data_IF_575875760708
#
_entry.id   IF_575875760708
#
_cell.length_a   1.000
_cell.length_b   1.000
_cell.length_c   1.000
_cell.angle_alpha   90.00
_cell.angle_beta   90.00
_cell.angle_gamma   90.00
#
_symmetry.space_group_name_H-M   'P 1'
#
loop_
_entity.id
_entity.type
_entity.pdbx_description
1 polymer ?
#
# COMPACT_ATOMS: atom_id res chain seq x y z
N UNK A 1 -14.96 25.58 -7.94
CA UNK A 1 -14.72 24.16 -8.57
C UNK A 1 -13.53 24.48 -9.32
N UNK A 2 -11.80 23.82 -8.82
CA UNK A 2 -10.70 24.01 -9.53
C UNK A 2 -10.90 23.02 -11.03
N UNK A 3 -10.35 23.25 -12.01
CA UNK A 3 -10.63 22.75 -13.64
C UNK A 3 -10.05 20.78 -13.00
N UNK A 4 -10.39 20.23 -13.28
CA UNK A 4 -9.82 18.55 -13.09
C UNK A 4 -7.97 18.72 -13.71
N UNK A 5 -7.42 18.07 -13.19
CA UNK A 5 -5.93 18.23 -13.40
C UNK A 5 -6.13 17.60 -14.63
N UNK A 6 -5.45 17.64 -15.84
CA UNK A 6 -5.23 17.45 -17.11
C UNK A 6 -3.73 16.10 -16.76
N UNK A 7 -3.85 15.07 -17.49
CA UNK A 7 -2.65 14.12 -16.90
C UNK A 7 -1.03 14.18 -17.64
N UNK A 8 -1.76 14.91 -19.49
CA UNK A 8 -0.86 15.64 -20.16
C UNK A 8 -0.07 16.70 -19.29
N UNK A 9 -0.51 17.35 -18.65
CA UNK A 9 0.14 18.65 -18.22
C UNK A 9 1.07 18.64 -16.92
N UNK A 10 0.94 17.45 -16.63
CA UNK A 10 1.69 17.60 -14.99
C UNK A 10 2.50 16.02 -15.50
N UNK A 11 3.08 15.32 -16.46
CA UNK A 11 3.50 14.26 -16.52
C UNK A 11 4.63 14.87 -17.98
N UNK A 12 5.48 13.85 -18.37
CA UNK A 12 6.79 14.05 -19.11
C UNK A 12 7.95 14.85 -18.77
N UNK A 13 8.60 15.68 -19.06
CA UNK A 13 9.15 16.47 -19.16
C UNK A 13 10.09 17.30 -19.99
N UNK A 14 11.05 18.17 -20.03
CA UNK A 14 11.82 18.58 -21.09
C UNK A 14 13.09 17.82 -21.00
N UNK A 15 13.68 17.87 -22.53
CA UNK A 15 15.36 17.32 -22.26
C UNK A 15 16.06 17.35 -21.65
N UNK A 16 15.69 18.78 -20.93
CA UNK A 16 17.20 19.48 -20.04
C UNK A 16 17.02 18.52 -18.93
N UNK A 17 16.06 17.92 -18.43
CA UNK A 17 15.45 17.21 -17.00
C UNK A 17 16.16 15.68 -16.73
N UNK A 18 17.27 15.86 -16.38
CA UNK A 18 18.40 14.98 -15.53
C UNK A 18 17.57 14.05 -14.33
N UNK A 19 16.84 14.44 -13.86
CA UNK A 19 15.53 13.96 -12.74
C UNK A 19 14.84 12.85 -13.17
N UNK A 20 14.13 11.71 -13.20
CA UNK A 20 13.44 10.85 -13.68
C UNK A 20 12.39 10.25 -12.38
N UNK A 21 11.28 10.91 -12.37
CA UNK A 21 10.14 10.10 -10.39
C UNK A 21 9.48 9.19 -11.53
N UNK A 22 9.13 8.10 -10.87
CA UNK A 22 8.27 7.40 -11.50
C UNK A 22 7.32 6.75 -10.67
N UNK A 23 5.99 7.29 -10.58
CA UNK A 23 4.89 7.28 -10.33
C UNK A 23 3.96 5.52 -10.25
N UNK A 24 3.66 4.98 -9.56
CA UNK A 24 3.53 3.61 -9.56
C UNK A 24 2.25 3.50 -8.67
N UNK A 25 0.67 3.01 -9.52
CA UNK A 25 -0.66 3.34 -8.77
C UNK A 25 -0.64 1.84 -8.49
N UNK A 26 -1.93 1.43 -7.56
CA UNK A 26 -2.34 0.55 -6.82
C UNK A 26 -3.30 -0.36 -7.34
N UNK A 27 -3.63 -1.25 -6.46
CA UNK A 27 -4.25 -2.85 -7.18
C UNK A 27 -5.68 -1.76 -7.63
N UNK A 28 -6.30 -2.49 -9.04
CA UNK A 28 -7.40 -1.69 -10.12
C UNK A 28 -7.30 -0.49 -10.28
N UNK A 29 -5.79 0.59 -10.33
CA UNK A 29 -5.58 1.48 -10.33
C UNK A 29 -5.37 1.94 -11.72
N UNK A 30 -5.02 3.38 -12.47
CA UNK A 30 -4.23 3.89 -13.84
C UNK A 30 -3.69 4.66 -13.11
N UNK A 31 -3.12 5.52 -14.24
CA UNK A 31 -2.00 6.72 -14.02
C UNK A 31 -2.89 8.12 -13.49
N UNK A 32 -4.45 8.00 -13.49
CA UNK A 32 -5.10 9.22 -13.25
C UNK A 32 -5.26 9.06 -11.68
N UNK A 33 -5.12 7.87 -11.18
CA UNK A 33 -4.89 8.07 -9.84
C UNK A 33 -4.01 8.88 -8.63
N UNK A 34 -3.03 8.91 -9.65
CA UNK A 34 -1.70 9.45 -9.25
C UNK A 34 -1.34 11.25 -9.65
N UNK A 35 -2.48 11.12 -10.61
CA UNK A 35 -2.70 12.61 -11.07
C UNK A 35 -2.33 14.20 -9.95
N UNK A 36 -2.59 13.65 -9.25
CA UNK A 36 -2.83 14.69 -8.22
C UNK A 36 -1.24 14.69 -7.32
N UNK A 37 -0.74 13.54 -7.07
CA UNK A 37 1.15 13.31 -7.10
C UNK A 37 1.93 14.01 -7.78
N UNK A 38 1.87 13.36 -9.26
CA UNK A 38 2.49 14.18 -10.34
C UNK A 38 1.91 16.10 -10.19
N UNK A 39 1.33 16.27 -10.12
CA UNK A 39 0.59 18.04 -9.89
C UNK A 39 1.11 18.35 -8.64
N UNK A 40 1.75 17.75 -7.97
CA UNK A 40 2.27 17.91 -6.27
C UNK A 40 3.48 18.46 -6.56
N UNK A 41 4.30 17.49 -7.50
CA UNK A 41 6.04 17.73 -7.73
C UNK A 41 5.69 18.63 -8.79
N UNK A 42 4.83 18.90 -9.93
CA UNK A 42 4.76 19.81 -10.94
C UNK A 42 4.73 21.17 -10.45
N UNK A 43 4.26 21.61 -9.42
CA UNK A 43 3.74 22.82 -8.86
C UNK A 43 5.50 23.31 -8.05
N UNK A 44 6.19 22.26 -7.81
CA UNK A 44 7.65 22.53 -7.35
C UNK A 44 9.00 22.45 -7.78
N UNK A 45 8.48 21.57 -9.30
CA UNK A 45 9.68 21.45 -9.79
C UNK A 45 9.07 21.48 -11.34
N UNK A 46 9.86 22.47 -12.03
CA UNK A 46 9.91 22.56 -13.24
C UNK A 46 9.96 21.46 -14.22
N UNK A 47 9.70 21.19 -15.74
CA UNK A 47 9.72 20.15 -16.64
C UNK A 47 11.40 20.20 -17.38
N UNK A 48 12.20 21.13 -17.11
CA UNK A 48 13.71 21.13 -17.57
C UNK A 48 14.40 20.46 -16.06
N UNK A 49 13.31 20.29 -14.61
CA UNK A 49 14.59 20.08 -13.51
C UNK A 49 13.76 18.22 -13.79
N UNK A 50 12.48 17.99 -13.50
CA UNK A 50 11.97 16.90 -13.37
C UNK A 50 10.92 16.31 -14.16
N UNK A 51 11.22 15.13 -15.14
CA UNK A 51 10.83 14.31 -15.87
C UNK A 51 9.87 13.32 -14.72
N UNK A 52 8.55 13.35 -15.35
CA UNK A 52 7.78 12.58 -14.27
C UNK A 52 6.82 11.26 -15.61
N UNK A 53 7.03 10.13 -15.03
CA UNK A 53 7.20 8.95 -15.79
C UNK A 53 6.06 8.33 -14.83
N UNK A 54 4.38 8.37 -15.19
CA UNK A 54 3.19 7.56 -14.72
C UNK A 54 3.50 6.04 -15.01
N UNK A 55 3.65 5.44 -14.34
CA UNK A 55 3.28 3.80 -14.70
C UNK A 55 1.93 3.20 -15.58
N UNK A 56 2.05 2.66 -16.28
CA UNK A 56 0.47 2.07 -16.69
C UNK A 56 0.40 0.98 -17.24
N UNK A 57 1.90 -0.42 -17.71
CA UNK A 57 1.69 -1.39 -18.00
C UNK A 57 0.81 -2.14 -17.12
N UNK A 58 0.26 -1.74 -15.62
CA UNK A 58 -0.48 -2.84 -14.09
C UNK A 58 -1.64 -1.81 -14.39
N UNK A 59 -2.09 -1.10 -15.66
CA UNK A 59 -3.54 -0.47 -15.05
C UNK A 59 -4.82 -1.55 -15.49
N UNK A 60 -5.92 -1.40 -14.31
CA UNK A 60 -7.31 -1.96 -14.16
C UNK A 60 -6.82 -3.28 -13.65
N UNK A 61 -7.27 -4.04 -14.62
CA UNK A 61 -7.36 -6.15 -14.18
C UNK A 61 -5.74 -6.58 -14.23
N UNK A 62 -4.91 -6.05 -15.21
CA UNK A 62 -3.52 -5.76 -15.17
C UNK A 62 -2.67 -6.10 -13.44
N UNK A 63 -3.69 -6.12 -12.98
CA UNK A 63 -2.99 -5.16 -11.24
C UNK A 63 -3.32 -6.49 -11.06
N UNK A 64 -4.21 -7.92 -10.98
CA UNK A 64 -4.21 -9.12 -10.69
C UNK A 64 -2.98 -10.15 -11.28
N UNK A 65 -2.44 -9.47 -12.07
CA UNK A 65 -1.06 -10.97 -12.35
C UNK A 65 -0.05 -10.64 -11.39
N UNK A 66 -0.15 -10.08 -10.02
CA UNK A 66 1.06 -10.17 -8.92
C UNK A 66 1.75 -9.11 -9.24
N UNK A 67 2.73 -8.75 -7.94
CA UNK A 67 3.67 -7.73 -7.53
C UNK A 67 5.15 -8.44 -8.79
N UNK A 68 5.18 -9.69 -9.23
CA UNK A 68 6.62 -10.07 -9.67
C UNK A 68 6.24 -9.91 -10.92
N UNK A 69 4.97 -10.23 -12.08
CA UNK A 69 4.75 -9.58 -13.08
C UNK A 69 4.59 -8.43 -13.18
N UNK A 70 4.07 -7.72 -12.42
CA UNK A 70 3.79 -6.18 -12.37
C UNK A 70 4.96 -5.39 -12.28
N UNK A 71 6.13 -5.74 -11.36
CA UNK A 71 7.55 -5.45 -11.26
C UNK A 71 8.25 -5.85 -12.56
N UNK A 72 7.99 -6.53 -13.28
CA UNK A 72 8.72 -6.79 -14.50
C UNK A 72 8.21 -6.04 -15.53
N UNK A 73 7.29 -5.68 -15.46
CA UNK A 73 6.44 -4.45 -16.48
C UNK A 73 6.97 -3.09 -16.03
N UNK A 74 6.92 -2.46 -15.08
CA UNK A 74 7.50 -1.61 -14.63
C UNK A 74 8.83 -1.27 -14.31
N UNK A 75 9.90 -2.30 -14.55
CA UNK A 75 11.27 -2.10 -14.60
C UNK A 75 11.15 -1.64 -16.16
N UNK A 76 10.90 -2.38 -17.12
CA UNK A 76 10.49 -2.74 -18.70
C UNK A 76 9.87 -1.02 -19.08
N UNK A 77 9.45 -0.44 -18.69
CA UNK A 77 8.68 0.53 -18.46
C UNK A 77 9.59 1.92 -18.50
N UNK A 78 10.42 1.66 -17.19
CA UNK A 78 11.64 2.54 -16.85
C UNK A 78 12.71 2.49 -18.17
N UNK A 79 13.15 0.81 -18.48
CA UNK A 79 14.52 1.01 -19.25
C UNK A 79 13.94 1.74 -20.49
N UNK A 80 12.66 1.22 -20.65
CA UNK A 80 12.46 1.82 -22.28
C UNK A 80 12.19 3.37 -22.46
N UNK A 81 11.70 3.98 -20.97
CA UNK A 81 11.64 5.42 -20.90
C UNK A 81 12.67 6.18 -20.96
N UNK A 82 13.86 5.87 -20.05
CA UNK A 82 14.94 5.72 -19.80
C UNK A 82 15.96 6.13 -21.53
N UNK A 83 15.66 4.94 -22.22
CA UNK A 83 16.10 5.10 -23.81
C UNK A 83 15.44 6.25 -24.49
N UNK A 84 13.94 5.99 -24.83
CA UNK A 84 13.34 7.09 -24.98
C UNK A 84 13.72 8.44 -24.92
N UNK A 85 13.73 8.87 -24.26
CA UNK A 85 14.60 9.80 -23.09
C UNK A 85 15.77 10.32 -23.77
N UNK A 86 16.98 9.25 -23.94
CA UNK A 86 17.98 9.46 -24.40
C UNK A 86 17.96 9.62 -26.12
N UNK A 87 17.35 8.93 -26.98
CA UNK A 87 17.30 9.31 -28.21
C UNK A 87 16.84 10.79 -28.56
N UNK A 88 16.00 10.82 -27.65
CA UNK A 88 15.87 12.33 -27.93
C UNK A 88 16.50 13.72 -27.37
N UNK A 89 17.89 13.27 -27.03
CA UNK A 89 19.11 13.87 -26.69
C UNK A 89 19.20 14.11 -25.34
N UNK A 90 17.84 13.94 -24.56
CA UNK A 90 17.91 14.21 -23.13
C UNK A 90 18.96 13.04 -22.57
N UNK A 91 19.25 13.23 -21.00
CA UNK A 91 20.10 12.34 -20.38
C UNK A 91 19.84 12.12 -18.89
N UNK A 92 18.57 11.58 -18.35
CA UNK A 92 18.59 11.17 -16.75
C UNK A 92 20.05 10.46 -16.29
N UNK A 93 20.18 11.24 -15.28
CA UNK A 93 21.23 11.01 -14.48
C UNK A 93 20.83 10.23 -13.10
N UNK A 94 19.80 11.35 -12.19
CA UNK A 94 19.28 10.61 -10.91
C UNK A 94 17.44 10.18 -11.31
N UNK A 95 17.14 9.03 -10.41
CA UNK A 95 15.88 8.47 -10.28
C UNK A 95 15.48 8.53 -8.82
N UNK A 96 14.19 8.51 -8.82
CA UNK A 96 13.27 8.40 -7.66
C UNK A 96 12.06 7.81 -8.02
N UNK A 97 11.28 6.92 -6.96
CA UNK A 97 10.51 6.04 -7.51
C UNK A 97 9.43 6.55 -6.62
N UNK A 98 8.09 6.88 -6.63
CA UNK A 98 7.06 7.04 -5.67
C UNK A 98 5.72 5.65 -6.24
N UNK A 99 5.41 4.73 -4.91
CA UNK A 99 4.09 4.05 -5.10
C UNK A 99 3.35 3.77 -4.25
N UNK A 100 2.19 3.78 -4.78
CA UNK A 100 1.00 4.01 -3.84
C UNK A 100 0.19 2.86 -3.44
N UNK A 101 -0.23 2.19 -2.51
CA UNK A 101 -0.78 0.87 -2.04
C UNK A 101 0.36 -0.11 -2.46
N UNK A 102 -1.23 -1.01 -3.15
CA UNK A 102 0.50 -2.08 -4.18
C UNK A 102 1.39 -1.70 -5.21
N UNK A 103 1.15 -0.38 -5.35
CA UNK A 103 2.10 0.44 -6.27
C UNK A 103 3.42 0.14 -5.62
N UNK A 104 3.62 0.38 -4.34
CA UNK A 104 4.72 0.65 -3.49
C UNK A 104 5.44 -0.97 -3.36
N UNK A 105 5.06 -1.98 -3.85
CA UNK A 105 5.37 -3.31 -3.26
C UNK A 105 5.48 -3.86 -5.00
N UNK A 106 5.21 -3.25 -6.37
CA UNK A 106 5.40 -3.62 -7.27
C UNK A 106 6.67 -2.69 -7.20
N UNK A 107 6.86 -1.02 -7.09
CA UNK A 107 8.18 -0.56 -7.21
C UNK A 107 9.00 -1.08 -6.79
N UNK A 108 9.30 -1.82 -4.99
CA UNK A 108 9.93 -2.59 -4.36
C UNK A 108 10.78 -3.79 -5.57
N UNK A 109 9.90 -4.48 -6.06
CA UNK A 109 10.14 -5.72 -6.91
C UNK A 109 10.91 -5.11 -8.32
N UNK A 110 10.10 -4.35 -9.03
CA UNK A 110 11.27 -3.46 -10.04
C UNK A 110 12.67 -2.76 -9.79
N UNK A 111 12.92 -2.05 -8.36
CA UNK A 111 13.69 -1.57 -8.39
C UNK A 111 15.24 -2.73 -8.04
N UNK A 112 14.75 -4.15 -7.05
CA UNK A 112 15.64 -5.27 -7.61
C UNK A 112 15.90 -5.78 -8.92
N UNK A 113 15.35 -5.80 -9.43
CA UNK A 113 15.06 -6.03 -10.95
C UNK A 113 16.52 -4.94 -11.22
N UNK A 114 16.20 -4.10 -11.54
CA UNK A 114 17.13 -2.43 -11.94
C UNK A 114 18.31 -2.47 -11.31
N UNK A 115 18.61 -2.76 -9.70
CA UNK A 115 19.70 -3.72 -9.32
C UNK A 115 20.64 -4.65 -10.20
N UNK A 116 19.62 -5.63 -10.45
CA UNK A 116 20.35 -6.65 -10.72
C UNK A 116 20.84 -6.80 -12.31
N UNK A 117 20.20 -5.84 -12.66
CA UNK A 117 20.41 -5.68 -14.43
C UNK A 117 21.40 -4.69 -14.69
N UNK A 118 22.07 -3.94 -13.43
CA UNK A 118 23.36 -2.82 -13.46
C UNK A 118 22.43 -1.30 -13.65
N UNK A 119 21.21 -1.31 -14.17
CA UNK A 119 20.63 0.20 -14.78
C UNK A 119 20.85 1.38 -13.28
N UNK A 120 20.81 0.05 -12.23
CA UNK A 120 21.04 1.53 -10.95
C UNK A 120 22.04 2.27 -10.82
N UNK A 121 23.40 1.12 -11.33
CA UNK A 121 24.71 2.07 -11.51
C UNK A 121 25.48 3.26 -12.71
N UNK A 122 24.37 3.49 -13.30
CA UNK A 122 24.77 4.54 -13.94
C UNK A 122 23.74 6.01 -13.26
N UNK A 123 23.18 5.59 -12.79
CA UNK A 123 21.83 6.70 -11.90
C UNK A 123 22.11 6.67 -10.22
N UNK A 124 21.87 7.87 -10.11
CA UNK A 124 21.83 8.50 -8.71
C UNK A 124 20.59 8.01 -8.22
N UNK A 125 20.41 7.21 -7.58
CA UNK A 125 19.17 7.11 -6.92
C UNK A 125 18.90 7.60 -5.55
N UNK A 126 17.81 8.48 -5.91
CA UNK A 126 16.99 9.99 -5.14
C UNK A 126 16.22 9.35 -4.30
N UNK A 127 14.94 9.37 -4.26
CA UNK A 127 13.85 8.99 -3.70
C UNK A 127 13.49 7.66 -3.50
N UNK A 128 12.86 6.65 -2.66
CA UNK A 128 12.01 5.92 -2.62
C UNK A 128 10.96 6.27 -1.81
N UNK A 129 9.79 6.60 -2.19
CA UNK A 129 8.39 6.73 -1.33
C UNK A 129 7.47 5.49 -1.52
N UNK A 130 6.49 5.79 -0.29
CA UNK A 130 5.63 5.46 -0.52
C UNK A 130 4.04 5.54 0.25
N UNK A 131 3.29 5.70 -0.34
CA UNK A 131 2.19 5.79 0.35
C UNK A 131 0.81 4.59 0.40
N UNK A 132 0.80 4.72 1.83
CA UNK A 132 0.23 3.73 2.19
C UNK A 132 0.09 2.25 1.75
N UNK A 133 1.47 2.19 1.58
CA UNK A 133 1.60 0.77 0.76
C UNK A 133 1.87 -0.62 1.66
N UNK A 134 0.99 -1.38 1.57
CA UNK A 134 1.28 -2.97 2.82
C UNK A 134 2.69 -3.68 3.09
N UNK A 135 3.54 -3.13 3.30
CA UNK A 135 5.12 -3.49 3.39
C UNK A 135 5.01 -4.72 4.43
N UNK A 136 3.80 -5.15 4.62
CA UNK A 136 3.91 -6.32 5.57
C UNK A 136 3.04 -7.30 4.95
N UNK A 137 1.79 -7.00 4.17
CA UNK A 137 0.79 -7.30 3.60
C UNK A 137 -0.09 -7.01 4.00
N UNK A 138 -1.08 -7.66 3.96
CA UNK A 138 -2.94 -6.87 4.52
C UNK A 138 -3.35 -8.44 5.08
N UNK A 139 -2.82 -8.98 5.93
CA UNK A 139 -3.21 -10.42 6.69
C UNK A 139 -3.36 -9.75 7.61
N UNK A 140 -4.93 -9.94 8.60
CA UNK A 140 -4.96 -9.32 9.61
C UNK A 140 -4.39 -10.41 10.88
N UNK A 141 -4.17 -9.89 11.77
CA UNK A 141 -3.37 -10.48 13.06
C UNK A 141 -4.24 -11.65 13.82
N UNK A 142 -4.96 -12.78 12.99
CA UNK A 142 -6.30 -12.98 13.93
C UNK A 142 -5.80 -14.34 13.98
N UNK A 143 -5.66 -15.32 15.15
CA UNK A 143 -5.89 -16.41 15.86
C UNK A 143 -6.84 -17.45 14.96
N UNK A 144 -6.47 -18.68 15.10
CA UNK A 144 -7.97 -19.64 15.45
C UNK A 144 -7.94 -20.02 13.80
N UNK A 145 -8.28 -21.52 13.65
CA UNK A 145 -8.81 -21.71 12.44
C UNK A 145 -9.84 -21.02 11.38
N UNK A 146 -10.74 -20.25 11.49
CA UNK A 146 -11.85 -19.62 11.19
C UNK A 146 -11.00 -18.27 10.61
N UNK A 147 -9.83 -17.74 11.21
CA UNK A 147 -9.11 -17.05 10.22
C UNK A 147 -7.97 -17.49 9.30
N UNK A 148 -7.92 -19.13 9.62
CA UNK A 148 -7.21 -19.35 8.36
C UNK A 148 -7.65 -19.43 7.04
N UNK A 149 -9.37 -19.58 7.52
CA UNK A 149 -10.13 -20.09 5.99
C UNK A 149 -10.26 -18.45 5.42
N UNK A 150 -10.78 -17.66 6.19
CA UNK A 150 -11.07 -16.01 5.54
C UNK A 150 -9.67 -15.74 4.88
N UNK A 151 -8.79 -15.41 5.40
CA UNK A 151 -7.45 -15.16 4.91
C UNK A 151 -6.93 -16.15 3.41
N UNK A 152 -7.24 -17.43 3.45
CA UNK A 152 -7.42 -18.27 2.23
C UNK A 152 -8.83 -18.03 1.62
N UNK A 153 -9.35 -17.29 1.93
CA UNK A 153 -10.88 -16.88 0.66
C UNK A 153 -10.49 -15.73 0.16
N UNK A 154 -9.93 -14.51 1.17
CA UNK A 154 -9.96 -13.34 0.99
C UNK A 154 -8.93 -13.59 -0.45
N UNK A 155 -8.02 -14.04 0.21
CA UNK A 155 -6.49 -13.82 -0.81
C UNK A 155 -6.95 -15.03 -2.33
N UNK A 156 -7.74 -15.27 -2.37
CA UNK A 156 -7.92 -16.01 -3.62
C UNK A 156 -9.13 -15.43 -4.91
N UNK A 157 -9.69 -14.34 -3.94
CA UNK A 157 -10.46 -13.20 -4.52
C UNK A 157 -9.62 -12.30 -5.27
N UNK A 158 -8.31 -12.35 -5.53
CA UNK A 158 -7.64 -11.03 -5.96
C UNK A 158 -6.52 -11.98 -7.02
N UNK A 159 -7.06 -12.67 -6.96
CA UNK A 159 -5.55 -13.62 -8.11
C UNK A 159 -4.29 -13.76 -7.41
N UNK A 160 -3.49 -13.60 -8.09
CA UNK A 160 -1.78 -13.65 -7.65
C UNK A 160 -1.18 -12.44 -6.90
N UNK A 161 -2.00 -11.60 -6.79
CA UNK A 161 -2.18 -9.89 -6.50
C UNK A 161 -2.20 -10.17 -4.70
N UNK A 162 -3.48 -11.13 -4.60
CA UNK A 162 -4.01 -11.70 -3.19
C UNK A 162 -3.67 -12.31 -2.76
N UNK A 163 -2.97 -13.98 -3.11
CA UNK A 163 -1.87 -14.63 -2.78
C UNK A 163 -0.84 -13.54 -2.04
N UNK A 164 0.22 -13.04 -2.83
CA UNK A 164 0.81 -12.55 -2.48
C UNK A 164 0.74 -11.38 -1.26
N UNK A 165 0.02 -10.31 -1.60
CA UNK A 165 -0.17 -9.57 -0.51
C UNK A 165 -0.88 -10.20 0.97
N UNK A 166 -1.36 -11.53 1.30
CA UNK A 166 -1.75 -12.23 2.24
C UNK A 166 -0.72 -13.43 2.48
N UNK A 167 0.39 -13.64 2.36
CA UNK A 167 1.61 -14.55 2.49
C UNK A 167 1.29 -15.07 2.02
N UNK A 168 0.57 -16.23 1.04
CA UNK A 168 0.24 -17.21 0.96
C UNK A 168 0.47 -17.91 0.00
N UNK A 169 1.59 -17.36 -0.97
CA UNK A 169 1.82 -17.86 -2.10
C UNK A 169 3.43 -18.30 -1.50
N UNK A 170 4.39 -18.80 -2.47
CA UNK A 170 5.95 -19.32 -2.31
C UNK A 170 6.33 -19.32 -3.31
N UNK A 171 7.51 -17.93 -3.29
CA UNK A 171 8.19 -17.66 -4.74
C UNK A 171 9.41 -18.12 -4.60
N UNK A 172 9.04 -18.67 -6.25
CA UNK A 172 9.84 -19.56 -7.13
C UNK A 172 10.23 -20.63 -6.31
N UNK A 173 9.64 -21.48 -5.93
CA UNK A 173 10.13 -22.79 -4.68
C UNK A 173 11.13 -22.05 -3.53
N UNK A 174 10.79 -21.11 -2.84
CA UNK A 174 12.11 -21.01 -2.01
C UNK A 174 11.22 -21.21 -0.33
N UNK A 175 10.10 -22.06 -0.83
CA UNK A 175 9.34 -22.12 0.41
C UNK A 175 8.89 -21.00 1.33
N UNK A 176 9.10 -19.74 0.69
CA UNK A 176 8.95 -18.06 1.66
C UNK A 176 7.73 -17.30 0.60
N UNK A 177 7.18 -16.36 1.22
CA UNK A 177 6.21 -15.75 0.75
C UNK A 177 7.00 -14.50 -0.07
N UNK A 178 6.32 -13.90 -1.37
CA UNK A 178 7.18 -13.06 -2.10
C UNK A 178 7.38 -11.66 -1.34
N UNK A 179 6.76 -11.04 -0.30
CA UNK A 179 6.97 -10.40 0.66
C UNK A 179 8.16 -10.54 1.51
N UNK A 180 8.71 -11.45 1.85
CA UNK A 180 9.67 -11.70 3.30
C UNK A 180 11.23 -12.04 2.03
N UNK A 181 10.68 -12.58 0.83
CA UNK A 181 11.51 -12.63 0.03
C UNK A 181 12.12 -11.28 -0.22
N UNK A 182 11.32 -9.85 -0.49
CA UNK A 182 11.68 -8.58 -0.89
C UNK A 182 11.94 -8.32 0.34
N UNK A 183 12.01 -8.16 1.59
CA UNK A 183 12.32 -7.81 2.78
C UNK A 183 14.13 -8.78 3.10
N UNK A 184 14.07 -9.87 2.63
CA UNK A 184 15.60 -10.68 2.88
C UNK A 184 16.59 -9.69 2.85
N UNK A 185 17.21 -9.45 3.43
CA UNK A 185 18.46 -8.29 3.30
C UNK A 185 19.79 -8.58 2.36
N UNK A 186 19.75 -10.20 2.07
CA UNK A 186 20.57 -10.39 1.43
C UNK A 186 20.22 -10.61 -0.61
N UNK A 187 18.58 -10.35 -0.60
CA UNK A 187 18.04 -9.97 -1.78
C UNK A 187 18.69 -8.86 -2.48
N UNK A 188 18.21 -9.07 -3.82
CA UNK A 188 18.37 -7.96 -4.71
C UNK A 188 17.60 -6.77 -4.66
N UNK A 189 16.50 -6.87 -4.21
CA UNK A 189 15.56 -6.13 -3.56
C UNK A 189 15.79 -5.18 -2.72
N UNK A 190 16.36 -5.56 -1.26
CA UNK A 190 16.77 -4.78 -0.39
C UNK A 190 18.49 -3.77 -0.73
N UNK A 191 18.89 -4.68 -1.49
CA UNK A 191 19.90 -3.89 -2.42
C UNK A 191 19.96 -2.68 -3.19
N UNK A 192 18.70 -3.19 -3.79
CA UNK A 192 18.31 -2.07 -4.86
C UNK A 192 17.69 -0.99 -3.92
N UNK A 193 17.26 -1.08 -2.91
CA UNK A 193 16.30 -0.37 -2.03
C UNK A 193 17.40 0.65 -1.39
N UNK A 194 18.21 -0.39 -0.97
CA UNK A 194 19.48 0.36 -0.23
C UNK A 194 20.21 1.53 -0.70
N UNK A 195 20.32 1.36 -2.18
CA UNK A 195 21.02 2.71 -3.36
C UNK A 195 20.20 3.95 -3.48
N UNK A 196 18.89 3.96 -2.60
CA UNK A 196 17.96 5.30 -2.80
C UNK A 196 18.68 6.25 -1.15
N UNK A 197 19.19 7.12 -1.66
CA UNK A 197 19.02 8.60 -0.61
C UNK A 197 18.38 8.08 0.51
N UNK A 198 17.15 8.43 -0.05
CA UNK A 198 16.16 8.71 0.89
C UNK A 198 14.39 7.85 0.68
N UNK A 199 14.26 7.42 1.89
CA UNK A 199 13.54 5.57 1.92
C UNK A 199 12.13 6.95 2.48
N UNK A 200 11.11 7.18 2.11
CA UNK A 200 9.85 7.98 2.89
C UNK A 200 8.69 7.24 2.74
N UNK A 201 8.14 6.96 4.08
CA UNK A 201 6.63 6.24 3.65
C UNK A 201 6.04 6.98 4.77
N UNK A 202 4.97 6.58 3.99
CA UNK A 202 3.53 7.54 4.42
C UNK A 202 2.43 6.79 4.93
N UNK A 203 1.73 6.71 6.37
CA UNK A 203 0.95 5.56 7.05
C UNK A 203 0.08 6.77 7.34
N UNK A 204 -1.38 5.90 6.78
CA UNK A 204 -2.80 6.27 7.65
C UNK A 204 -2.35 5.80 8.64
N UNK A 205 -3.10 6.90 9.75
CA UNK A 205 -3.27 6.17 11.48
C UNK A 205 -4.72 5.72 12.00
N UNK A 206 -5.68 5.97 10.71
CA UNK A 206 -6.92 5.71 11.36
C UNK A 206 -7.81 5.40 9.48
N UNK A 207 -8.97 4.79 9.70
CA UNK A 207 -9.44 4.70 8.23
C UNK A 207 -9.39 3.98 7.40
N UNK A 208 -7.90 3.60 7.42
CA UNK A 208 -7.50 3.06 5.64
C UNK A 208 -7.78 1.42 6.74
N UNK A 209 -9.02 1.03 5.34
CA UNK A 209 -8.93 -0.26 5.89
C UNK A 209 -8.81 -0.85 4.99
N UNK A 210 -8.45 -1.02 3.53
CA UNK A 210 -7.30 -1.90 3.20
C UNK A 210 -5.98 -2.07 3.46
N UNK A 211 -5.11 -0.84 3.40
CA UNK A 211 -4.01 -1.37 4.68
C UNK A 211 -3.44 -0.27 5.22
N UNK A 212 -3.91 -0.72 6.71
CA UNK A 212 -3.83 -0.58 8.06
C UNK A 212 -2.63 -0.03 8.67
N UNK A 213 -2.45 0.72 9.74
CA UNK A 213 -0.93 1.31 10.28
C UNK A 213 0.11 0.87 10.29
N UNK A 214 0.09 -0.53 10.93
CA UNK A 214 0.95 -1.86 11.27
C UNK A 214 1.89 -2.21 9.65
N UNK A 215 0.84 -2.38 8.98
CA UNK A 215 1.45 -2.76 7.91
C UNK A 215 2.02 -1.55 6.69
N UNK A 216 1.99 -0.56 6.74
CA UNK A 216 2.03 0.81 6.08
C UNK A 216 2.94 1.32 6.61
N UNK A 217 3.16 1.44 8.00
CA UNK A 217 4.32 1.98 8.88
C UNK A 217 5.09 0.74 9.19
N UNK A 218 5.25 -0.06 8.66
CA UNK A 218 6.33 -1.54 9.18
C UNK A 218 6.63 -1.23 10.65
N UNK A 219 5.20 -1.17 11.18
CA UNK A 219 5.31 -1.54 12.81
C UNK A 219 5.11 -2.65 13.30
N UNK A 220 5.21 -3.68 14.96
CA UNK A 220 4.74 -4.51 15.29
C UNK A 220 3.57 -4.22 16.63
N UNK A 221 3.14 -3.35 16.27
CA UNK A 221 2.23 -2.37 17.61
C UNK A 221 1.87 -0.96 16.61
N UNK A 222 0.29 -1.23 16.97
CA UNK A 222 -0.41 -0.05 16.65
C UNK A 222 -1.30 0.84 17.70
N UNK A 223 -0.46 2.17 18.40
CA UNK A 223 -1.41 2.88 19.07
C UNK A 223 -2.35 3.28 18.94
N UNK A 224 -2.64 3.80 17.53
CA UNK A 224 -4.07 4.29 16.80
C UNK A 224 -4.82 3.14 17.28
N UNK A 225 -5.16 2.25 17.74
CA UNK A 225 -6.42 1.39 17.63
C UNK A 225 -7.47 2.13 18.35
N UNK A 226 -7.18 2.88 19.33
CA UNK A 226 -7.69 4.04 20.18
C UNK A 226 -7.32 5.22 20.66
N UNK A 227 -8.07 6.13 19.83
CA UNK A 227 -7.08 7.71 20.01
C UNK A 227 -7.82 8.54 21.19
N UNK A 228 -8.39 7.73 22.16
CA UNK A 228 -9.16 8.42 23.47
C UNK A 228 -8.21 7.97 24.28
N UNK A 229 -7.13 7.18 23.70
CA UNK A 229 -5.74 6.62 25.00
C UNK A 229 -4.56 7.39 24.76
N UNK A 230 -4.51 7.98 23.34
CA UNK A 230 -3.66 8.46 23.21
C UNK A 230 -3.32 10.17 22.52
N UNK A 231 -2.54 10.88 22.98
CA UNK A 231 -2.50 12.38 22.78
C UNK A 231 -1.31 12.44 21.27
N UNK A 232 -2.39 12.50 20.21
CA UNK A 232 -1.61 12.67 18.75
C UNK A 232 -0.48 13.95 19.21
N UNK A 233 0.54 13.51 18.67
CA UNK A 233 1.46 15.08 18.24
C UNK A 233 2.17 14.94 17.23
N UNK A 234 1.52 16.52 16.68
CA UNK A 234 1.61 16.62 15.39
C UNK A 234 2.79 17.31 14.73
N UNK A 235 3.51 17.27 13.93
CA UNK A 235 4.72 17.94 12.92
C UNK A 235 4.10 19.21 12.93
N UNK A 236 4.77 20.17 13.47
CA UNK A 236 4.57 21.87 13.10
C UNK A 236 4.52 22.13 11.32
N UNK A 237 3.73 22.94 11.67
CA UNK A 237 3.17 23.64 10.13
C UNK A 237 2.18 22.87 9.13
N UNK A 238 1.71 21.76 9.92
CA UNK A 238 1.11 20.74 8.26
C UNK A 238 -0.38 20.33 8.86
N UNK A 239 -0.93 21.40 9.47
CA UNK A 239 -2.45 21.40 9.94
C UNK A 239 -3.27 20.60 10.30
N UNK A 240 -2.26 19.78 11.35
CA UNK A 240 -2.62 18.69 12.53
C UNK A 240 -3.10 17.20 11.49
N UNK A 241 -2.40 17.02 10.09
CA UNK A 241 -2.34 16.02 9.31
C UNK A 241 -1.20 15.04 9.30
N UNK A 242 0.20 15.42 9.37
CA UNK A 242 1.20 15.03 9.79
C UNK A 242 1.92 14.70 11.53
N UNK A 243 1.77 13.71 11.60
CA UNK A 243 2.23 13.23 12.99
C UNK A 243 3.98 13.55 13.00
N UNK A 244 4.71 14.26 14.14
CA UNK A 244 6.10 13.86 14.52
C UNK A 244 6.20 12.47 14.10
N UNK A 245 7.69 12.33 13.40
CA UNK A 245 7.95 11.04 12.75
C UNK A 245 8.67 9.85 14.14
N UNK A 246 9.54 11.39 14.56
CA UNK A 246 10.46 10.93 15.68
C UNK A 246 9.37 10.35 17.56
N UNK A 247 8.20 10.99 18.13
CA UNK A 247 7.32 10.89 19.12
C UNK A 247 5.77 10.84 18.20
N UNK A 248 5.69 10.68 17.90
CA UNK A 248 4.03 10.16 17.17
C UNK A 248 2.66 10.57 17.92
N UNK A 249 3.48 9.95 19.20
CA UNK A 249 1.75 9.63 20.40
C UNK A 249 2.65 10.13 21.57
N UNK A 250 2.08 10.27 22.52
CA UNK A 250 2.38 10.60 23.97
C UNK A 250 1.38 10.00 24.95
N UNK A 251 1.24 8.99 25.90
CA UNK A 251 0.00 8.55 26.16
C UNK A 251 -0.50 9.00 27.43
N UNK A 252 -1.79 9.51 26.98
CA UNK A 252 -2.69 9.45 28.02
C UNK A 252 -2.67 9.31 29.50
N UNK A 253 -2.42 9.65 30.83
CA UNK A 253 -3.20 9.04 31.81
C UNK A 253 -4.70 8.29 31.96
N UNK A 254 -4.87 7.04 32.41
CA UNK A 254 -6.25 6.82 32.11
C UNK A 254 -7.65 7.50 32.59
N UNK A 255 -7.92 8.33 32.49
CA UNK A 255 -9.58 8.67 32.73
C UNK A 255 -10.17 8.06 32.75
N UNK A 256 -10.60 7.06 34.08
CA UNK A 256 -11.69 6.43 34.08
C UNK A 256 -13.01 6.49 34.29
N UNK A 257 -13.68 7.09 33.22
CA UNK A 257 -14.50 7.47 32.67
C UNK A 257 -15.26 6.58 33.07
N UNK A 258 -16.51 6.39 34.34
CA UNK A 258 -17.59 5.52 34.73
C UNK A 258 -18.89 5.79 33.42
N UNK A 259 -19.38 4.58 33.64
CA UNK A 259 -20.89 4.42 32.86
C UNK A 259 -21.15 3.56 31.47
N UNK A 260 -21.37 2.22 32.23
CA UNK A 260 -21.69 1.32 31.06
C UNK A 260 -23.10 1.18 30.93
N UNK A 261 -24.06 2.01 31.09
CA UNK A 261 -25.09 1.50 31.56
C UNK A 261 -26.28 2.81 30.25
N UNK A 262 -25.76 3.82 29.78
CA UNK A 262 -26.65 4.88 29.39
C UNK A 262 -26.01 4.36 27.63
N UNK A 263 -25.04 3.79 27.23
CA UNK A 263 -24.56 3.79 25.61
C UNK A 263 -25.31 2.43 24.92
N UNK A 264 -26.09 1.59 25.73
CA UNK A 264 -27.15 0.19 25.37
C UNK A 264 -28.16 1.10 24.63
N UNK A 265 -28.92 1.86 24.92
CA UNK A 265 -30.11 2.35 24.43
C UNK A 265 -30.07 3.51 23.43
N UNK A 266 -28.88 4.24 23.30
CA UNK A 266 -28.53 5.15 22.06
C UNK A 266 -28.08 4.24 21.06
N UNK A 267 -27.02 2.91 20.99
CA UNK A 267 -26.82 1.83 20.48
C UNK A 267 -28.15 1.47 19.20
N UNK A 268 -29.26 1.07 20.57
CA UNK A 268 -30.35 0.26 20.47
C UNK A 268 -30.97 1.08 19.04
N UNK A 269 -31.30 3.06 19.34
CA UNK A 269 -32.09 3.57 19.06
C UNK A 269 -31.33 3.97 17.17
N UNK A 270 -29.65 3.78 17.53
CA UNK A 270 -29.52 4.26 16.34
C UNK A 270 -29.66 2.96 15.16
N UNK A 271 -29.61 1.73 15.62
CA UNK A 271 -29.35 0.80 15.21
C UNK A 271 -31.61 0.16 14.49
N UNK A 272 -32.19 1.03 15.21
CA UNK A 272 -33.57 0.48 15.03
C UNK A 272 -33.72 1.63 13.61
N UNK A 273 -32.97 2.89 13.78
CA UNK A 273 -33.23 3.93 12.53
C UNK A 273 -32.72 3.58 10.98
N UNK A 274 -31.82 2.81 10.90
CA UNK A 274 -31.05 2.21 10.01
C UNK A 274 -31.66 0.92 9.12
N UNK A 275 -32.51 0.16 10.20
CA UNK A 275 -33.56 -1.35 9.64
C UNK A 275 -33.24 -1.04 7.91
N UNK A 276 -34.51 0.21 7.37
CA UNK A 276 -34.16 -0.16 5.88
C UNK A 276 -33.17 -0.13 4.97
N UNK A 277 -31.91 0.71 6.04
CA UNK A 277 -30.78 0.82 5.02
C UNK A 277 -30.22 -0.57 4.83
N UNK A 278 -30.49 -1.38 6.06
CA UNK A 278 -29.83 -2.64 6.88
C UNK A 278 -30.63 -3.66 5.72
N UNK A 279 -32.00 -3.82 5.23
CA UNK A 279 -32.49 -4.39 4.23
C UNK A 279 -32.31 -4.00 3.12
N UNK A 280 -31.98 -3.20 2.53
CA UNK A 280 -31.23 -2.72 1.09
C UNK A 280 -29.82 -3.63 1.09
N UNK A 281 -29.09 -3.16 2.08
CA UNK A 281 -27.80 -3.82 2.54
C UNK A 281 -27.47 -5.04 1.90
N UNK A 282 -28.94 -6.19 2.77
CA UNK A 282 -29.10 -7.35 2.89
C UNK A 282 -29.60 -8.36 1.77
N UNK A 283 -29.95 -7.68 0.36
CA UNK A 283 -30.06 -8.03 -0.25
C UNK A 283 -28.66 -7.64 -1.59
N UNK A 284 -28.72 -6.06 -1.52
CA UNK A 284 -27.68 -5.68 -2.36
C UNK A 284 -26.34 -6.39 -2.49
N UNK A 285 -25.81 -6.52 -1.03
CA UNK A 285 -24.47 -7.02 -0.77
C UNK A 285 -24.60 -8.62 -1.35
N UNK A 286 -25.49 -9.70 -0.77
CA UNK A 286 -25.62 -11.51 -1.33
C UNK A 286 -24.95 -11.03 -2.91
N UNK A 287 -26.15 -10.11 -3.71
CA UNK A 287 -26.17 -10.18 -5.35
C UNK A 287 -24.69 -9.62 -5.60
N UNK A 288 -24.01 -8.22 -5.32
CA UNK A 288 -22.64 -7.78 -5.08
C UNK A 288 -21.78 -8.86 -5.29
N UNK A 289 -21.47 -9.52 -4.26
CA UNK A 289 -20.69 -11.03 -3.68
C UNK A 289 -20.36 -11.65 -4.65
N UNK A 290 -21.96 -12.27 -5.37
CA UNK A 290 -21.67 -13.32 -6.14
C UNK A 290 -21.37 -12.56 -7.21
N UNK A 291 -22.01 -11.84 -7.96
CA UNK A 291 -20.98 -10.85 -9.04
C UNK A 291 -19.64 -10.48 -9.06
N UNK A 292 -19.11 -10.21 -7.81
CA UNK A 292 -17.83 -10.55 -7.21
C UNK A 292 -17.23 -11.54 -7.55
N UNK A 293 -17.39 -12.40 -6.86
CA UNK A 293 -17.24 -13.90 -6.87
C UNK A 293 -16.42 -14.33 -8.53
N UNK A 294 -17.87 -14.08 -9.13
CA UNK A 294 -18.09 -14.64 -10.23
C UNK A 294 -16.76 -14.19 -11.47
N UNK A 295 -16.59 -12.57 -11.08
CA UNK A 295 -15.86 -11.64 -11.64
C UNK A 295 -14.24 -12.14 -11.33
N UNK A 296 -14.13 -12.63 -10.02
CA UNK A 296 -12.87 -12.81 -9.54
C UNK A 296 -12.35 -13.97 -10.23
N UNK A 297 -12.79 -14.83 -9.97
CA UNK A 297 -12.92 -16.28 -10.83
C UNK A 297 -12.60 -16.26 -12.16
N UNK A 298 -13.00 -15.56 -13.06
CA UNK A 298 -12.53 -14.92 -14.46
C UNK A 298 -11.18 -14.04 -14.03
N UNK A 299 -11.20 -13.16 -13.73
CA UNK A 299 -9.64 -12.54 -13.12
C UNK A 299 -8.91 -13.45 -13.05
N UNK A 300 -9.01 -14.55 -11.99
CA UNK A 300 -8.38 -15.64 -11.77
C UNK A 300 -7.59 -16.44 -13.01
N UNK A 301 -8.51 -16.84 -13.83
CA UNK A 301 -8.68 -17.67 -15.04
C UNK A 301 -7.86 -17.09 -16.05
N UNK A 302 -8.03 -15.60 -16.09
CA UNK A 302 -7.32 -14.37 -17.10
C UNK A 302 -5.74 -13.93 -16.92
N UNK A 303 -6.04 -14.13 -15.60
CA UNK A 303 -4.34 -13.75 -15.08
C UNK A 303 -3.62 -15.04 -15.11
N UNK A 304 -4.19 -16.12 -14.72
CA UNK A 304 -3.43 -16.68 -14.53
C UNK A 304 -2.72 -17.44 -16.42
N UNK A 305 -3.66 -17.32 -17.36
CA UNK A 305 -3.24 -17.17 -19.00
C UNK A 305 -1.92 -15.97 -19.32
N UNK A 306 -2.08 -14.87 -18.34
CA UNK A 306 -1.74 -13.78 -18.82
C UNK A 306 -0.09 -13.65 -18.09
N UNK A 307 0.24 -14.49 -17.46
CA UNK A 307 1.51 -14.43 -16.16
C UNK A 307 2.09 -15.89 -17.14
N UNK A 308 1.56 -16.98 -17.55
CA UNK A 308 2.24 -18.52 -18.66
C UNK A 308 2.17 -17.67 -19.60
N UNK A 309 1.79 -16.69 -20.39
CA UNK A 309 2.21 -16.12 -21.38
C UNK A 309 3.65 -15.18 -21.33
N UNK A 310 3.84 -14.45 -20.01
CA UNK A 310 4.81 -13.56 -19.53
C UNK A 310 5.99 -14.72 -19.62
N UNK A 311 5.66 -15.64 -18.66
CA UNK A 311 6.90 -16.70 -18.50
C UNK A 311 7.41 -17.18 -19.77
N UNK A 312 6.55 -17.66 -20.71
CA UNK A 312 6.91 -18.38 -22.20
C UNK A 312 7.64 -17.44 -23.04
N UNK A 313 8.05 -15.89 -22.69
CA UNK A 313 8.60 -15.40 -23.30
C UNK A 313 8.20 -14.52 -24.36
N UNK A 314 6.33 -15.73 -24.56
CA UNK A 314 5.86 -14.76 -25.92
C UNK A 314 4.41 -13.51 -25.46
N UNK A 315 4.74 -13.25 -24.33
CA UNK A 315 3.93 -11.59 -23.98
C UNK A 315 4.90 -11.14 -24.58
N UNK A 316 5.39 -10.73 -25.87
CA UNK A 316 5.80 -9.29 -26.74
C UNK A 316 4.94 -8.28 -26.34
N UNK A 317 5.78 -7.09 -25.73
CA UNK A 317 5.33 -5.90 -25.55
C UNK A 317 4.36 -5.37 -26.52
N UNK A 318 2.88 -6.39 -26.57
CA UNK A 318 1.72 -5.10 -27.42
C UNK A 318 1.18 -4.42 -26.46
N UNK A 319 0.73 -3.19 -26.77
CA UNK A 319 0.23 -2.15 -25.79
C UNK A 319 -0.87 -1.20 -26.21
N UNK A 320 -1.79 -2.46 -27.04
CA UNK A 320 -2.76 -2.07 -27.10
C UNK A 320 -3.98 -2.30 -26.73
N UNK A 321 -3.93 -2.73 -25.25
CA UNK A 321 -4.98 -3.05 -24.98
C UNK A 321 -5.71 -2.34 -23.75
N UNK A 322 -5.51 -0.68 -23.93
CA UNK A 322 -5.69 0.02 -22.90
C UNK A 322 -6.67 0.95 -23.25
N UNK A 323 -7.69 -0.32 -22.87
CA UNK A 323 -9.33 0.53 -22.97
C UNK A 323 -10.47 -0.01 -22.30
N UNK A 324 -10.65 0.18 -21.13
CA UNK A 324 -11.61 -0.11 -19.87
C UNK A 324 -13.14 0.40 -20.96
N UNK A 325 -13.94 -0.25 -20.58
CA UNK A 325 -15.46 -0.04 -20.74
C UNK A 325 -15.95 0.78 -19.30
N UNK A 326 -16.32 2.25 -19.68
CA UNK A 326 -16.82 2.65 -18.69
C UNK A 326 -17.43 2.33 -17.59
N UNK A 327 -18.40 1.06 -18.17
CA UNK A 327 -19.33 0.50 -17.01
C UNK A 327 -18.38 -0.59 -16.10
N UNK A 328 -17.37 -0.83 -16.01
CA UNK A 328 -16.70 -1.56 -14.75
C UNK A 328 -16.06 -0.86 -13.85
N UNK A 329 -15.96 0.16 -14.31
CA UNK A 329 -15.12 1.56 -12.73
C UNK A 329 -15.99 1.85 -11.65
N UNK A 330 -17.58 1.39 -12.28
CA UNK A 330 -18.74 1.67 -10.61
C UNK A 330 -18.44 0.55 -10.23
N UNK A 331 -18.78 -0.44 -10.87
CA UNK A 331 -18.76 -1.97 -10.14
C UNK A 331 -16.81 -2.13 -9.10
N UNK A 332 -16.06 -1.78 -9.84
CA UNK A 332 -14.82 -1.77 -9.11
C UNK A 332 -14.82 -0.68 -7.83
N UNK A 333 -15.55 0.67 -8.24
CA UNK A 333 -15.08 1.31 -6.88
C UNK A 333 -16.10 0.16 -5.78
N UNK A 334 -17.12 0.02 -6.03
CA UNK A 334 -18.81 -0.60 -4.88
C UNK A 334 -17.68 -1.60 -4.51
N UNK A 335 -17.45 -2.60 -5.73
CA UNK A 335 -15.72 -3.48 -4.97
C UNK A 335 -15.16 -3.59 -4.12
N UNK A 336 -14.44 -2.39 -4.04
CA UNK A 336 -13.61 -1.76 -3.57
C UNK A 336 -13.76 -1.50 -2.08
N UNK A 337 -15.11 -0.99 -1.60
CA UNK A 337 -15.67 -0.24 -0.81
C UNK A 337 -16.26 -1.39 -0.05
N UNK A 338 -17.02 -2.43 -0.81
CA UNK A 338 -17.28 -3.52 0.18
C UNK A 338 -16.30 -4.43 0.49
N UNK A 339 -14.83 -4.43 0.12
CA UNK A 339 -13.60 -5.09 0.39
C UNK A 339 -13.21 -4.39 1.86
N UNK A 340 -13.43 -2.91 1.43
CA UNK A 340 -12.71 -2.18 2.32
C UNK A 340 -13.67 -2.20 3.53
N UNK A 341 -15.03 -2.46 3.40
CA UNK A 341 -16.20 -2.66 4.76
C UNK A 341 -16.07 -4.07 5.18
N UNK A 342 -15.41 -5.28 4.65
CA UNK A 342 -15.15 -6.48 5.07
C UNK A 342 -14.12 -7.02 5.58
N UNK A 343 -12.69 -5.98 5.05
CA UNK A 343 -11.64 -5.90 6.21
C UNK A 343 -11.92 -5.79 7.69
N UNK A 344 -12.97 -4.54 7.42
CA UNK A 344 -12.62 -3.69 8.65
C UNK A 344 -13.47 -4.23 9.50
N UNK A 345 -13.95 -5.49 9.28
CA UNK A 345 -15.40 -6.24 10.30
C UNK A 345 -14.18 -7.19 11.13
N UNK A 346 -13.03 -7.35 11.31
CA UNK A 346 -11.91 -7.77 12.07
C UNK A 346 -11.21 -6.92 12.92
N UNK A 347 -11.23 -7.22 14.12
CA UNK A 347 -10.71 -6.71 15.19
C UNK A 347 -9.57 -7.43 15.34
N UNK A 348 -8.33 -6.44 15.48
CA UNK A 348 -6.75 -7.18 15.62
C UNK A 348 -6.65 -8.04 16.71
N UNK A 349 -6.08 -8.96 16.75
CA UNK A 349 -5.82 -9.94 17.68
C UNK A 349 -4.35 -9.38 18.37
N UNK A 350 -3.55 -9.49 19.61
CA UNK A 350 -2.54 -9.25 19.57
C UNK A 350 -2.01 -10.83 20.08
N UNK A 351 -0.64 -10.81 20.35
CA UNK A 351 0.29 -11.83 21.14
C UNK A 351 -0.21 -11.86 21.98
N UNK A 352 -0.58 -13.18 22.80
CA UNK A 352 -1.38 -13.40 23.71
C UNK A 352 0.03 -14.73 24.74
N UNK A 353 -0.98 -15.08 25.47
CA UNK A 353 -0.23 -16.31 26.13
C UNK A 353 0.14 -17.79 24.85
N UNK A 354 1.27 -18.11 25.33
CA UNK A 354 1.20 -19.41 24.30
C UNK A 354 0.00 -20.05 23.77
N UNK A 355 -0.24 -20.09 22.58
CA UNK A 355 -1.70 -20.50 21.34
C UNK A 355 -1.21 -22.27 20.64
N UNK A 356 -2.21 -23.07 21.02
CA UNK A 356 -2.02 -24.25 20.19
C UNK A 356 -0.87 -24.18 18.89
N UNK A 357 -1.77 -22.96 17.89
CA UNK A 357 -1.60 -22.57 16.93
C UNK A 357 0.06 -22.14 16.88
N UNK A 358 1.16 -22.27 17.88
CA UNK A 358 2.28 -22.18 17.68
C UNK A 358 3.24 -23.06 17.27
N UNK A 359 1.94 -23.89 17.51
CA UNK A 359 3.00 -25.95 17.15
C UNK A 359 3.10 -26.09 15.64
N UNK A 360 2.34 -25.09 14.36
CA UNK A 360 2.60 -25.07 13.17
C UNK A 360 3.87 -24.52 12.91
N UNK A 361 4.91 -24.06 13.52
CA UNK A 361 5.89 -23.76 13.37
C UNK A 361 6.90 -24.21 13.62
N UNK A 362 8.02 -24.17 12.83
CA UNK A 362 9.53 -24.71 13.80
C UNK A 362 9.89 -24.25 14.97
N UNK A 363 11.20 -24.64 15.44
CA UNK A 363 11.93 -24.71 16.75
C UNK A 363 12.43 -22.97 16.85
N UNK A 364 12.72 -22.83 15.62
CA UNK A 364 13.38 -21.17 15.29
C UNK A 364 12.83 -20.28 15.65
N UNK A 365 11.23 -20.33 14.61
CA UNK A 365 10.57 -19.37 14.43
C UNK A 365 9.64 -19.26 15.90
N UNK A 366 9.11 -20.60 16.60
CA UNK A 366 8.74 -20.15 18.23
C UNK A 366 9.68 -20.07 18.86
N UNK A 367 11.12 -19.75 18.77
CA UNK A 367 11.96 -18.88 19.82
C UNK A 367 11.62 -17.25 19.71
N UNK A 368 11.54 -17.34 18.23
CA UNK A 368 11.11 -15.55 17.70
C UNK A 368 10.17 -14.98 18.48
N UNK A 369 8.54 -16.11 18.33
CA UNK A 369 7.53 -15.58 18.90
C UNK A 369 7.44 -15.68 19.92
N UNK A 370 8.33 -16.06 21.00
CA UNK A 370 8.66 -16.18 22.31
C UNK A 370 9.29 -14.99 22.59
N UNK A 371 10.31 -14.45 22.12
CA UNK A 371 11.08 -13.23 22.23
C UNK A 371 10.12 -11.79 22.21
N UNK A 372 9.31 -12.10 20.72
CA UNK A 372 8.34 -10.67 20.52
C UNK A 372 7.35 -10.63 21.86
N UNK A 373 6.85 -11.88 22.49
CA UNK A 373 5.89 -11.83 23.49
C UNK A 373 6.83 -11.24 25.08
N UNK A 374 7.96 -11.88 25.16
CA UNK A 374 8.10 -11.01 26.15
C UNK A 374 8.69 -9.43 25.55
N UNK A 375 8.89 -9.03 25.29
CA UNK A 375 9.13 -7.36 24.25
C UNK A 375 7.77 -6.93 24.38
N UNK A 376 6.60 -7.44 24.55
CA UNK A 376 4.92 -6.89 24.21
C UNK A 376 4.46 -6.21 25.76
N UNK A 377 4.00 -5.14 25.50
CA UNK A 377 3.73 -4.55 27.01
C UNK A 377 2.49 -4.28 26.88
N UNK A 378 1.73 -3.88 28.16
CA UNK A 378 0.55 -3.34 28.17
C UNK A 378 0.09 -2.10 27.38
N UNK A 379 0.79 -1.44 27.60
CA UNK A 379 1.01 0.26 26.58
C UNK A 379 0.83 0.33 24.97
N UNK A 380 1.99 -0.85 24.74
CA UNK A 380 1.95 -1.31 23.05
C UNK A 380 1.96 -2.29 22.86
N UNK A 381 0.69 -3.28 22.96
CA UNK A 381 0.39 -4.63 22.51
C UNK A 381 1.11 -5.11 21.21
N UNK A 382 1.93 -6.31 21.18
CA UNK A 382 2.22 -6.69 19.70
C UNK A 382 1.49 -7.14 19.47
N UNK A 383 1.19 -7.29 18.55
CA UNK A 383 0.28 -7.78 17.26
C UNK A 383 0.74 -8.97 16.89
N UNK A 384 -0.27 -9.99 16.98
CA UNK A 384 -0.31 -11.36 16.23
C UNK A 384 0.61 -11.95 14.94
N UNK A 385 1.27 -10.89 14.58
CA UNK A 385 1.84 -11.06 13.44
C UNK A 385 2.37 -12.49 13.39
N UNK A 386 3.11 -13.14 11.96
CA UNK A 386 3.44 -14.35 11.70
C UNK A 386 5.25 -14.04 12.21
N UNK A 387 5.96 -15.01 12.42
CA UNK A 387 7.48 -15.07 12.19
C UNK A 387 8.13 -14.65 11.06
N UNK A 388 7.66 -14.98 9.66
CA UNK A 388 8.06 -14.19 8.64
C UNK A 388 7.60 -12.22 8.33
N UNK A 389 6.37 -11.64 9.66
CA UNK A 389 6.70 -10.42 8.90
C UNK A 389 6.88 -9.84 10.09
N UNK A 390 7.36 -10.62 11.65
CA UNK A 390 8.27 -9.78 12.22
C UNK A 390 10.01 -9.73 11.90
N UNK A 391 10.27 -10.53 11.22
CA UNK A 391 11.58 -10.53 10.35
C UNK A 391 11.30 -9.69 8.78
N UNK A 392 10.47 -9.60 8.04
CA UNK A 392 9.98 -8.19 7.87
C UNK A 392 10.45 -6.69 8.04
N UNK A 393 10.05 -6.52 9.44
CA UNK A 393 10.06 -5.71 10.08
C UNK A 393 11.38 -5.22 10.35
N UNK A 394 11.95 -5.71 10.66
CA UNK A 394 13.33 -5.91 11.34
C UNK A 394 14.18 -5.58 9.94
N UNK A 395 14.01 -6.27 9.01
CA UNK A 395 14.92 -5.79 7.99
C UNK A 395 14.70 -4.83 7.41
N UNK A 396 13.34 -4.89 7.34
CA UNK A 396 12.85 -3.53 6.77
C UNK A 396 13.24 -1.84 7.21
N UNK A 397 13.01 -1.73 8.73
CA UNK A 397 13.59 -0.92 9.77
C UNK A 397 14.96 -1.11 9.77
N UNK A 398 15.76 -1.44 9.31
CA UNK A 398 17.19 -1.32 9.00
C UNK A 398 17.46 -1.05 7.87
N UNK A 399 16.35 -0.61 7.28
CA UNK A 399 16.43 -0.04 5.54
C UNK A 399 16.53 1.78 5.95
N UNK A 400 16.60 2.01 6.76
CA UNK A 400 16.27 3.44 7.34
C UNK A 400 15.67 4.40 6.63
N UNK A 401 14.36 3.72 6.72
CA UNK A 401 13.03 5.00 6.83
C UNK A 401 12.67 5.85 7.86
N UNK A 402 12.37 6.83 6.76
CA UNK A 402 12.18 7.75 7.32
C UNK A 402 10.37 7.93 7.36
N UNK A 403 9.80 7.46 8.56
CA UNK A 403 7.90 7.16 8.88
C UNK A 403 7.21 8.10 9.31
N UNK A 404 6.23 8.84 8.69
CA UNK A 404 5.48 9.73 8.66
C UNK A 404 3.91 9.23 8.84
N UNK A 405 3.35 9.05 9.97
CA UNK A 405 2.26 8.66 10.09
C UNK A 405 0.90 10.02 10.20
N UNK A 406 0.23 9.65 8.94
CA UNK A 406 -0.99 10.34 8.57
C UNK A 406 -2.29 10.27 9.36
N UNK A 407 -2.86 11.53 9.83
CA UNK A 407 -4.18 11.76 10.08
C UNK A 407 -5.24 12.50 9.15
N UNK A 408 -5.44 11.90 8.37
CA UNK A 408 -6.57 12.28 7.59
C UNK A 408 -8.21 12.33 8.51
N UNK A 409 -8.76 13.52 8.59
CA UNK A 409 -9.54 13.78 9.43
C UNK A 409 -11.19 14.11 8.61
N UNK A 410 -10.43 14.98 7.11
CA UNK A 410 -11.80 15.50 6.36
C UNK A 410 -12.76 14.22 5.70
N UNK A 411 -12.31 13.07 5.63
CA UNK A 411 -12.49 11.80 4.95
C UNK A 411 -12.46 10.90 5.62
N UNK A 412 -13.51 9.50 5.47
CA UNK A 412 -13.74 8.37 6.04
C UNK A 412 -12.74 7.07 5.33
N UNK A 413 -11.98 7.97 4.09
CA UNK A 413 -11.77 6.45 2.93
C UNK A 413 -10.02 7.70 2.91
N UNK A 414 -9.59 6.76 4.18
CA UNK A 414 -7.91 7.71 3.95
C UNK A 414 -6.99 7.26 3.05
N UNK A 415 -7.20 5.56 3.17
CA UNK A 415 -6.14 5.39 1.67
C UNK A 415 -6.35 6.20 0.33
N UNK A 416 -7.72 6.46 -0.30
CA UNK A 416 -7.54 7.31 -1.15
C UNK A 416 -7.48 8.94 -0.98
N UNK A 417 -7.38 9.00 0.14
CA UNK A 417 -7.63 10.71 0.15
C UNK A 417 -5.98 11.11 0.60
N UNK A 418 -5.08 10.39 1.23
CA UNK A 418 -3.80 10.53 1.11
C UNK A 418 -3.25 10.65 -0.16
N UNK A 419 -3.13 10.25 -1.59
CA UNK A 419 -2.84 10.47 -2.48
C UNK A 419 -3.76 11.38 -3.49
N UNK A 420 -4.75 11.94 -2.85
CA UNK A 420 -5.97 13.14 -3.57
C UNK A 420 -6.27 12.11 -4.57
N UNK A 421 -6.75 10.94 -4.63
CA UNK A 421 -7.28 10.21 -6.09
C UNK A 421 -8.33 11.16 -6.51
N UNK A 422 -9.37 11.63 -5.50
CA UNK A 422 -10.54 12.46 -6.31
C UNK A 422 -10.15 13.91 -5.92
N UNK A 423 -10.78 14.51 -7.04
CA UNK A 423 -10.64 16.08 -6.58
C UNK A 423 -11.54 16.68 -5.88
N UNK A 424 -11.38 16.11 -4.30
CA UNK A 424 -12.90 16.86 -3.63
C UNK A 424 -12.04 17.88 -2.10
N UNK A 425 -12.81 18.71 -1.74
CA UNK A 425 -12.67 19.54 -0.74
C UNK A 425 -12.68 18.56 0.60
N UNK A 426 -13.07 17.31 0.73
CA UNK A 426 -12.64 16.69 1.37
C UNK A 426 -11.82 15.75 2.04
N UNK A 427 -10.79 15.46 0.53
CA UNK A 427 -9.56 15.33 -0.08
C UNK A 427 -7.98 16.57 1.05
N UNK A 428 -8.92 17.31 0.91
CA UNK A 428 -7.79 18.30 1.44
C UNK A 428 -6.34 18.22 2.16
N UNK A 429 -7.06 17.10 3.45
CA UNK A 429 -5.27 16.54 3.94
C UNK A 429 -4.64 16.05 3.48
N UNK A 430 -5.16 15.35 2.39
CA UNK A 430 -4.12 14.59 1.09
C UNK A 430 -3.05 15.55 0.16
N UNK A 431 -4.10 16.76 0.69
CA UNK A 431 -3.19 17.96 -0.40
C UNK A 431 -1.78 18.20 0.53
N UNK A 432 -1.59 18.20 2.26
CA UNK A 432 -0.77 18.55 2.90
C UNK A 432 0.04 17.43 2.88
N UNK A 433 -0.13 16.41 2.67
CA UNK A 433 0.90 15.80 2.57
C UNK A 433 1.41 15.52 1.56
N UNK A 434 0.85 15.66 0.21
CA UNK A 434 1.44 15.77 -0.81
C UNK A 434 2.62 16.79 -0.48
N UNK A 435 2.07 18.00 -0.33
CA UNK A 435 2.94 19.76 -0.15
C UNK A 435 4.28 19.03 0.93
N UNK A 436 4.14 18.40 1.91
CA UNK A 436 5.27 17.75 2.95
C UNK A 436 6.30 16.37 2.03
N UNK A 437 5.71 16.17 1.12
CA UNK A 437 6.67 14.37 0.26
C UNK A 437 7.41 15.84 -0.55
N UNK A 438 6.78 16.58 -1.48
CA UNK A 438 6.60 17.31 -2.65
C UNK A 438 8.01 18.37 -1.95
N UNK A 439 7.35 19.38 -1.18
CA UNK A 439 8.38 20.45 -0.23
C UNK A 439 9.63 19.81 0.57
N UNK A 440 9.87 18.78 1.47
CA UNK A 440 10.56 18.75 2.33
C UNK A 440 11.10 17.35 2.50
N UNK A 441 10.61 16.16 1.86
CA UNK A 441 10.83 14.88 1.60
C UNK A 441 11.80 14.36 -0.04
N UNK A 442 11.08 15.19 -0.96
CA UNK A 442 11.30 14.87 -2.32
C UNK A 442 13.18 15.69 -2.83
N UNK A 443 13.78 14.88 -2.66
CA UNK A 443 15.33 15.40 -3.16
C UNK A 443 15.20 15.44 -5.05
N UNK A 444 16.10 16.62 -5.08
CA UNK A 444 16.03 17.26 -6.66
C UNK A 444 17.64 16.28 -7.33
#
# INVERSE_FOLDING_TARGET
MSKPVVLEDVTGGSVNATHLCVLVHGLWGNPSHLRNVAKSLRDNYSEDELYILLAKQNSGNHTYDGIETGGERVCAEIEQELKDIEKKGGKITKLSIAGYSLGGLVSRYAVGLLYAKGVLDDLECMNFTTFATPHLGVRTPLKGWLSNIYNVLGARTLSMSGRQLFTIDSFRNTNRPLLAVLADPNSIFMSGLKKFKRRTLYANIVNDRSVVHYTSGINKTDPYTDLDNVKLNYLKDYDGVILDPDHPVTQSPKVQGQDTLLSDFDSIKKWIKNVPFMLTIGVIIPIGVVVFLANSAVQTVRSAKRIKLHESGLAGLKIEDYRMPLRIKAIQEEVEQAYESFNSAQDQQYLASDSDDDLAYDAEDRQKLRRERRMSTVEQPTLALTPDQFEMIENLNAAGWRKFPVHIQKHRHSHAAIVVRMDKESFADGWVVLGHWAGSEFLI
#
